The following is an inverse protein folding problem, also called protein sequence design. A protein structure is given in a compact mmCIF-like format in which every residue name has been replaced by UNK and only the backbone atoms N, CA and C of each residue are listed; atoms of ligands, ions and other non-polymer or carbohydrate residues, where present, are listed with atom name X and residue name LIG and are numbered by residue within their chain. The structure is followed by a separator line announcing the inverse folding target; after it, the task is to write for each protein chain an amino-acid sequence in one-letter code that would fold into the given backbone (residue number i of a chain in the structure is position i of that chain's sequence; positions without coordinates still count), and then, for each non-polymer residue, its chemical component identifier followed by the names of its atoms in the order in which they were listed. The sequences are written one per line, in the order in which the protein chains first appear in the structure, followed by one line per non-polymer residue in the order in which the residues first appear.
data_IF_804042283976
#
_entry.id   IF_804042283976
#
_cell.length_a   1.000
_cell.length_b   1.000
_cell.length_c   1.000
_cell.angle_alpha   90.00
_cell.angle_beta   90.00
_cell.angle_gamma   90.00
#
_symmetry.space_group_name_H-M   'P 1'
#
loop_
_entity.id
_entity.type
_entity.pdbx_description
1 polymer ?
#
# COMPACT_ATOMS: atom_id res chain seq x y z
N UNK A 1 -3.32 18.47 23.89
CA UNK A 1 -2.52 17.68 22.63
C UNK A 1 -2.79 18.51 21.60
N UNK A 2 -1.63 18.26 20.43
CA UNK A 2 -1.64 18.87 19.60
C UNK A 2 -1.81 17.88 18.89
N UNK A 3 -3.28 18.09 17.92
CA UNK A 3 -3.74 17.35 16.94
C UNK A 3 -3.19 17.53 15.92
N UNK A 4 -2.68 16.58 15.01
CA UNK A 4 -2.00 16.23 13.78
C UNK A 4 -2.61 15.94 12.82
N UNK A 5 -2.75 16.50 11.59
CA UNK A 5 -3.29 15.72 10.76
C UNK A 5 -3.38 14.42 10.24
N UNK A 6 -2.10 14.14 10.32
CA UNK A 6 -1.45 12.80 10.27
C UNK A 6 -1.61 11.75 11.77
N UNK A 7 -1.54 10.58 11.39
CA UNK A 7 -2.02 9.50 12.48
C UNK A 7 -0.68 8.85 12.65
N UNK A 8 -0.69 8.31 13.55
CA UNK A 8 0.42 7.36 14.33
C UNK A 8 0.43 6.60 13.63
N UNK A 9 -0.18 5.83 13.11
CA UNK A 9 -0.11 4.00 12.39
C UNK A 9 -0.21 4.70 10.89
N UNK A 10 0.09 3.82 9.59
CA UNK A 10 0.51 3.69 8.52
C UNK A 10 -0.89 2.79 8.15
N UNK A 11 -1.85 3.04 6.90
CA UNK A 11 -2.87 2.42 6.81
C UNK A 11 -2.62 1.83 5.42
N UNK A 12 -2.64 0.72 5.50
CA UNK A 12 -2.10 -0.59 3.99
C UNK A 12 -3.73 -0.86 3.90
N UNK A 13 -4.62 -0.94 3.08
CA UNK A 13 -6.31 -1.13 2.72
C UNK A 13 -5.93 -2.56 1.88
N UNK A 14 -6.76 -3.06 2.22
CA UNK A 14 -6.71 -4.60 0.86
C UNK A 14 -8.73 -5.13 0.90
N UNK A 15 -8.60 -6.20 -0.32
CA UNK A 15 -10.33 -5.92 -0.87
C UNK A 15 -10.97 -6.77 0.47
N UNK A 16 -10.41 -7.79 1.00
CA UNK A 16 -11.02 -8.94 1.61
C UNK A 16 -10.80 -9.09 2.62
N UNK A 17 -10.90 -9.57 3.86
CA UNK A 17 -10.27 -10.35 5.09
C UNK A 17 -9.19 -11.43 4.90
N UNK A 18 -9.48 -12.12 3.71
CA UNK A 18 -8.42 -13.77 3.09
C UNK A 18 -7.19 -13.07 2.58
N UNK A 19 -7.24 -11.75 2.24
CA UNK A 19 -5.63 -11.22 1.98
C UNK A 19 -4.99 -10.53 3.00
N UNK A 20 -5.76 -9.86 4.25
CA UNK A 20 -5.44 -9.38 5.22
C UNK A 20 -5.14 -10.33 6.02
N UNK A 21 -5.30 -11.39 6.24
CA UNK A 21 -4.92 -12.77 6.85
C UNK A 21 -3.48 -13.11 5.95
N UNK A 22 -3.68 -12.88 4.71
CA UNK A 22 -2.07 -13.28 3.88
C UNK A 22 -1.02 -12.60 4.49
N UNK A 23 -1.49 -11.56 4.63
CA UNK A 23 -0.44 -10.41 4.76
C UNK A 23 0.08 -10.19 6.36
N UNK A 24 -0.93 -10.81 7.12
CA UNK A 24 -0.25 -11.11 8.66
C UNK A 24 0.59 -12.24 8.70
N UNK A 25 0.35 -13.15 8.12
CA UNK A 25 1.20 -14.47 7.87
C UNK A 25 2.34 -14.51 6.97
N UNK A 26 2.40 -13.88 6.05
CA UNK A 26 3.70 -13.66 5.45
C UNK A 26 3.98 -12.56 5.01
N UNK A 27 3.44 -11.10 5.79
CA UNK A 27 4.37 -10.02 5.10
C UNK A 27 3.62 -9.21 4.28
N UNK A 28 3.90 -8.08 4.25
CA UNK A 28 3.10 -6.83 3.20
C UNK A 28 4.43 -7.44 1.49
N UNK A 29 3.44 -7.82 0.27
CA UNK A 29 4.16 -7.88 -0.87
C UNK A 29 4.09 -6.59 -1.58
N UNK A 30 5.25 -6.37 -2.63
CA UNK A 30 5.25 -5.23 -3.43
C UNK A 30 4.61 -6.13 -4.85
N UNK A 31 4.01 -4.72 -5.17
CA UNK A 31 3.04 -5.12 -6.52
C UNK A 31 4.22 -3.80 -7.23
N UNK A 32 3.81 -4.03 -8.87
CA UNK A 32 4.13 -2.20 -9.70
C UNK A 32 2.85 -2.05 -9.70
N UNK A 33 3.15 -0.91 -9.15
CA UNK A 33 2.38 0.08 -9.75
C UNK A 33 2.74 1.40 -10.81
N UNK A 34 1.59 1.70 -11.34
CA UNK A 34 1.52 2.45 -12.59
C UNK A 34 1.22 3.34 -12.20
N UNK A 35 2.59 4.82 -11.86
CA UNK A 35 2.38 6.30 -11.98
C UNK A 35 3.13 7.15 -13.74
N UNK A 36 1.60 8.05 -14.16
CA UNK A 36 2.17 9.10 -14.54
C UNK A 36 2.81 9.98 -14.49
N UNK A 37 3.23 10.63 -13.97
CA UNK A 37 4.21 11.71 -13.40
C UNK A 37 3.91 12.69 -14.35
N UNK A 38 4.71 12.74 -15.46
CA UNK A 38 4.08 13.80 -16.70
C UNK A 38 3.69 13.11 -18.15
N UNK A 39 3.40 13.60 -19.06
CA UNK A 39 2.75 12.92 -20.54
C UNK A 39 4.01 12.53 -20.95
N UNK A 40 5.57 12.81 -20.48
CA UNK A 40 6.40 12.08 -20.99
C UNK A 40 6.98 11.26 -20.29
N UNK A 41 6.45 10.78 -18.69
CA UNK A 41 7.24 10.25 -17.87
C UNK A 41 6.26 9.03 -17.07
N UNK A 42 6.55 7.74 -17.22
CA UNK A 42 5.34 6.74 -16.72
C UNK A 42 6.69 5.63 -16.42
N UNK A 43 6.43 5.33 -15.27
CA UNK A 43 6.70 4.41 -14.36
C UNK A 43 5.94 3.09 -14.08
N UNK A 44 6.59 1.62 -13.86
CA UNK A 44 5.55 1.07 -13.23
C UNK A 44 6.88 0.46 -12.25
N UNK A 45 6.69 0.99 -11.33
CA UNK A 45 7.36 0.15 -10.09
C UNK A 45 6.90 -0.15 -8.68
N UNK A 46 7.83 -1.38 -8.32
CA UNK A 46 7.45 -2.20 -7.36
C UNK A 46 7.57 -2.06 -6.06
N UNK A 47 6.19 -1.44 -5.71
CA UNK A 47 5.93 -0.83 -4.22
C UNK A 47 5.01 -1.57 -3.73
N UNK A 48 4.84 -0.67 -1.67
CA UNK A 48 4.38 -1.04 -0.88
C UNK A 48 3.85 -0.04 -0.74
N UNK A 49 2.23 0.62 -0.63
CA UNK A 49 1.88 2.30 -0.27
C UNK A 49 1.10 1.93 1.53
N UNK A 50 0.91 3.16 1.54
CA UNK A 50 0.05 3.33 2.87
C UNK A 50 -0.57 4.38 2.76
N UNK A 51 -1.31 4.78 3.58
CA UNK A 51 -1.67 6.07 4.12
C UNK A 51 -1.78 6.54 5.55
N UNK A 52 -1.40 7.81 5.20
CA UNK A 52 -1.07 8.51 6.39
C UNK A 52 -2.29 9.53 6.77
N UNK A 53 -3.13 8.85 6.89
CA UNK A 53 -4.64 9.83 7.22
C UNK A 53 -5.34 9.52 8.13
N UNK A 54 -6.37 9.73 9.30
CA UNK A 54 -7.34 9.37 10.35
C UNK A 54 -8.23 8.81 9.42
N UNK A 55 -8.07 7.29 9.73
CA UNK A 55 -8.99 6.72 9.44
C UNK A 55 -11.07 6.69 9.40
N UNK A 56 -11.32 7.90 10.02
CA UNK A 56 -12.36 8.75 10.01
C UNK A 56 -12.60 9.30 8.38
N UNK A 57 -11.59 9.63 8.01
CA UNK A 57 -11.23 10.49 6.96
C UNK A 57 -11.06 9.49 5.54
N UNK A 58 -11.41 8.60 5.67
CA UNK A 58 -10.36 8.10 4.78
C UNK A 58 -11.84 6.77 3.89
N UNK A 59 -13.31 7.95 3.93
CA UNK A 59 -14.76 7.14 3.20
C UNK A 59 -14.42 6.99 1.90
N UNK A 60 -14.11 8.09 1.13
CA UNK A 60 -13.24 7.52 -0.34
C UNK A 60 -12.42 6.55 -0.27
N UNK A 61 -11.59 6.23 0.29
CA UNK A 61 -10.93 4.95 0.24
C UNK A 61 -10.94 3.71 0.85
N UNK A 62 -12.34 3.53 1.35
CA UNK A 62 -12.99 2.79 1.62
C UNK A 62 -13.82 1.66 0.07
N UNK A 63 -14.22 2.62 -0.59
CA UNK A 63 -14.59 2.36 -1.88
C UNK A 63 -13.63 1.78 -3.22
N UNK A 64 -12.52 2.48 -3.15
CA UNK A 64 -11.83 2.59 -4.13
C UNK A 64 -10.39 1.37 -3.33
N UNK A 65 -10.21 1.26 -2.05
CA UNK A 65 -8.91 0.20 -1.95
C UNK A 65 -9.47 -1.15 -1.14
N UNK A 66 -10.32 -1.26 -0.74
CA UNK A 66 -11.01 -2.11 0.01
C UNK A 66 -11.51 -1.97 0.98
N UNK A 67 -12.34 -3.21 1.44
CA UNK A 67 -13.38 -3.40 2.62
C UNK A 67 -12.22 -3.65 4.09
N UNK A 68 -11.18 -4.25 4.24
CA UNK A 68 -10.25 -4.56 5.19
C UNK A 68 -8.80 -3.36 5.39
N UNK A 69 -8.48 -3.64 6.58
CA UNK A 69 -7.22 -2.41 6.72
C UNK A 69 -6.06 -3.13 7.55
N UNK A 70 -4.66 -3.16 7.51
CA UNK A 70 -4.01 -2.72 8.26
C UNK A 70 -3.01 -1.79 9.04
N UNK A 71 -3.60 -1.19 10.38
CA UNK A 71 -2.60 -0.39 10.60
C UNK A 71 -0.90 -0.51 11.30
N UNK A 72 0.05 -0.19 10.73
CA UNK A 72 1.25 -0.67 11.09
C UNK A 72 2.03 0.80 12.20
N UNK A 73 2.41 1.02 12.76
CA UNK A 73 3.30 2.00 13.88
C UNK A 73 4.07 2.47 13.07
N UNK A 74 3.81 3.46 12.59
CA UNK A 74 4.37 4.50 11.87
C UNK A 74 5.98 4.37 12.02
N UNK A 75 6.37 5.02 13.45
CA UNK A 75 7.47 4.78 14.29
C UNK A 75 8.43 3.33 13.88
N UNK A 76 7.49 2.69 14.11
CA UNK A 76 7.98 0.62 13.78
C UNK A 76 8.32 1.20 12.23
N UNK A 77 7.58 1.47 11.55
CA UNK A 77 8.10 1.13 9.88
C UNK A 77 9.08 1.81 9.42
N UNK A 78 8.87 3.31 10.01
CA UNK A 78 10.03 4.61 9.57
C UNK A 78 11.47 3.95 10.06
N UNK A 79 11.89 3.40 11.56
CA UNK A 79 12.52 3.07 12.16
C UNK A 79 13.82 1.58 11.06
N UNK A 80 12.93 1.26 10.28
CA UNK A 80 13.23 -0.02 9.22
C UNK A 80 13.92 0.64 8.07
N UNK A 81 13.92 2.27 7.71
CA UNK A 81 14.39 2.61 6.43
C UNK A 81 15.76 2.62 6.50
N UNK A 82 16.81 2.44 7.17
CA UNK A 82 17.99 1.54 7.14
C UNK A 82 18.09 0.14 6.50
N UNK A 83 16.98 -0.44 6.36
CA UNK A 83 16.74 -2.08 5.50
C UNK A 83 16.08 -1.74 4.05
N UNK A 84 15.12 -1.15 4.05
CA UNK A 84 13.57 -0.33 3.00
C UNK A 84 13.30 0.71 2.34
N UNK A 85 13.99 1.36 1.61
CA UNK A 85 13.74 2.56 1.09
C UNK A 85 11.93 3.42 2.15
N UNK A 86 12.35 3.57 2.29
CA UNK A 86 10.60 4.29 2.95
C UNK A 86 10.77 5.80 3.18
N UNK A 87 9.41 6.36 1.94
CA UNK A 87 9.66 8.01 2.33
C UNK A 87 8.48 8.71 1.81
N UNK A 88 7.63 9.35 2.36
CA UNK A 88 6.58 10.40 1.48
C UNK A 88 6.58 10.10 0.42
N UNK A 89 5.57 10.65 -0.64
CA UNK A 89 5.39 10.70 -1.64
C UNK A 89 5.49 11.88 -1.82
N UNK A 90 6.03 12.69 -2.66
CA UNK A 90 6.06 13.71 -3.57
C UNK A 90 4.87 14.08 -4.68
N UNK A 91 4.16 14.88 -4.50
CA UNK A 91 3.05 15.29 -5.05
C UNK A 91 4.01 16.33 -5.97
N UNK A 92 3.53 16.21 -7.05
CA UNK A 92 3.55 16.74 -8.77
C UNK A 92 2.77 17.72 -9.30
N UNK A 93 2.47 19.00 -8.84
CA UNK A 93 0.80 19.76 -9.66
C UNK A 93 1.38 19.81 -10.63
N UNK A 94 0.57 20.23 -11.85
CA UNK A 94 0.50 20.22 -12.88
C UNK A 94 1.18 22.00 -13.23
N UNK A 95 2.38 22.01 -14.15
CA UNK A 95 2.88 23.22 -14.45
C UNK A 95 4.20 22.92 -13.44
N UNK A 96 4.33 21.96 -12.57
CA UNK A 96 5.45 22.30 -11.59
C UNK A 96 6.96 22.14 -12.33
N UNK A 97 7.83 23.17 -11.54
CA UNK A 97 9.38 23.86 -12.21
C UNK A 97 9.67 22.59 -12.16
N UNK A 98 9.76 22.00 -10.86
CA UNK A 98 10.62 20.48 -10.98
C UNK A 98 10.27 19.26 -12.01
N UNK A 99 8.85 19.62 -12.98
CA UNK A 99 8.74 18.69 -14.26
C UNK A 99 9.75 18.06 -15.09
N UNK A 100 10.55 19.71 -15.35
CA UNK A 100 11.57 19.48 -16.04
C UNK A 100 12.69 18.89 -15.95
N UNK A 101 13.18 19.11 -14.80
CA UNK A 101 14.05 18.29 -13.79
C UNK A 101 14.06 16.81 -13.98
N UNK A 102 12.85 16.30 -13.53
CA UNK A 102 12.46 14.64 -13.57
C UNK A 102 12.46 14.46 -14.85
N UNK A 103 12.19 15.25 -15.90
CA UNK A 103 12.42 14.55 -17.48
C UNK A 103 13.43 14.45 -17.73
N UNK A 104 14.45 15.44 -17.29
CA UNK A 104 15.94 15.48 -17.92
C UNK A 104 16.43 14.05 -17.19
N UNK A 105 16.30 13.88 -16.05
CA UNK A 105 16.27 12.84 -15.18
C UNK A 105 16.46 11.30 -15.88
N UNK A 106 14.93 11.45 -16.24
CA UNK A 106 14.10 9.88 -16.98
C UNK A 106 14.57 9.60 -17.92
N UNK A 107 15.31 10.64 -18.92
CA UNK A 107 16.10 10.70 -19.85
C UNK A 107 17.03 9.94 -19.82
N UNK A 108 17.54 9.82 -19.13
CA UNK A 108 19.28 9.48 -18.60
C UNK A 108 18.92 8.46 -17.26
N UNK A 109 18.10 8.07 -16.47
CA UNK A 109 17.97 7.03 -15.80
C UNK A 109 16.75 6.53 -14.66
N UNK A 110 15.56 6.31 -16.42
CA UNK A 110 14.06 6.25 -16.20
C UNK A 110 13.85 5.16 -14.62
N UNK A 111 14.91 4.44 -14.58
CA UNK A 111 14.24 3.59 -13.41
C UNK A 111 15.41 3.90 -11.91
N UNK A 112 15.65 5.44 -12.25
CA UNK A 112 15.93 6.06 -11.00
C UNK A 112 14.89 5.98 -9.26
N UNK A 113 15.39 5.48 -8.63
CA UNK A 113 14.40 4.92 -7.10
C UNK A 113 13.46 6.21 -7.04
N UNK A 114 13.86 7.34 -7.57
CA UNK A 114 13.22 8.86 -6.93
C UNK A 114 11.72 8.89 -7.42
N UNK A 115 11.50 8.15 -8.94
CA UNK A 115 10.29 8.12 -9.35
C UNK A 115 9.74 7.29 -8.36
N UNK A 116 9.70 6.15 -7.67
CA UNK A 116 8.64 5.77 -7.33
C UNK A 116 8.26 6.25 -6.23
N UNK A 117 8.92 7.93 -5.83
CA UNK A 117 8.04 8.60 -4.73
C UNK A 117 7.56 9.69 -5.00
N UNK A 118 7.29 9.31 -6.56
CA UNK A 118 6.51 10.76 -7.23
C UNK A 118 5.45 10.16 -7.53
N UNK A 119 4.34 11.34 -7.59
CA UNK A 119 2.96 11.17 -8.08
C UNK A 119 2.20 12.13 -8.38
N UNK A 120 1.30 11.98 -9.53
CA UNK A 120 0.93 13.54 -10.11
C UNK A 120 -0.35 13.60 -8.55
N UNK A 121 -0.44 15.06 -8.68
CA UNK A 121 -1.74 15.48 -7.52
C UNK A 121 -2.49 15.76 -7.84
N UNK A 122 -3.21 15.53 -9.22
CA UNK A 122 -4.50 14.55 -9.91
C UNK A 122 -4.07 13.74 -9.93
N UNK A 123 -5.38 12.33 -10.35
CA UNK A 123 -5.59 11.61 -11.44
C UNK A 123 -6.94 11.35 -11.82
N UNK A 124 -7.00 10.63 -12.56
CA UNK A 124 -8.49 10.33 -13.07
C UNK A 124 -8.72 8.65 -12.84
N UNK A 125 -9.79 8.30 -11.64
CA UNK A 125 -9.78 6.88 -11.64
C UNK A 125 -11.86 6.78 -12.07
N UNK A 126 -12.09 5.78 -13.08
CA UNK A 126 -13.04 5.36 -13.48
C UNK A 126 -14.25 6.87 -14.05
N UNK A 127 -13.21 7.81 -15.20
CA UNK A 127 -14.24 9.17 -15.16
C UNK A 127 -13.80 10.52 -14.21
N UNK A 128 -13.48 10.25 -13.11
CA UNK A 128 -13.62 11.06 -11.72
C UNK A 128 -12.10 11.39 -11.44
N UNK A 129 -12.35 12.68 -11.40
CA UNK A 129 -11.03 13.71 -10.92
C UNK A 129 -10.76 12.86 -9.22
N UNK A 130 -9.34 12.45 -9.10
CA UNK A 130 -9.26 12.87 -7.29
C UNK A 130 -8.00 13.24 -7.49
N UNK A 131 -7.74 14.18 -5.85
CA UNK A 131 -6.62 14.50 -5.73
C UNK A 131 -5.76 13.81 -4.63
N UNK A 132 -4.77 13.24 -4.88
CA UNK A 132 -3.96 12.04 -4.71
C UNK A 132 -2.90 12.93 -3.68
N UNK A 133 -2.95 13.86 -3.01
CA UNK A 133 -2.61 14.48 -1.93
C UNK A 133 -3.30 14.21 -0.91
N UNK A 134 -4.56 14.40 -1.05
CA UNK A 134 -5.39 13.92 -0.10
C UNK A 134 -5.37 12.47 0.79
N UNK A 135 -4.37 11.44 0.03
CA UNK A 135 -4.08 10.11 0.45
C UNK A 135 -2.96 9.94 1.69
N UNK A 136 -2.32 11.24 1.90
CA UNK A 136 -0.89 11.48 2.28
C UNK A 136 -0.19 10.43 2.51
N UNK A 137 0.18 9.76 1.03
CA UNK A 137 0.61 8.46 0.77
C UNK A 137 2.22 8.22 1.24
N UNK A 138 2.79 7.43 1.49
CA UNK A 138 3.93 6.44 2.39
C UNK A 138 4.37 5.74 1.45
N UNK A 139 5.57 5.30 0.97
CA UNK A 139 5.72 4.04 -0.26
C UNK A 139 7.05 3.95 0.65
N UNK A 140 7.09 2.06 0.10
CA UNK A 140 8.45 1.19 0.42
C UNK A 140 8.31 0.85 -0.99
N UNK A 141 9.68 1.35 -1.82
CA UNK A 141 9.78 0.81 -2.50
C UNK A 141 11.28 0.22 -2.76
N UNK A 142 12.04 -0.59 -3.72
CA UNK A 142 13.02 -1.49 -4.15
C UNK A 142 13.73 -1.12 -5.40
N UNK A 143 15.37 -0.93 -5.72
CA UNK A 143 15.79 -0.55 -6.38
C UNK A 143 15.72 -1.03 -7.63
N UNK A 144 15.78 -0.50 -8.62
CA UNK A 144 15.51 -1.39 -10.55
C UNK A 144 16.76 -2.50 -10.21
N UNK A 145 16.17 -3.44 -11.00
CA UNK A 145 17.26 -4.83 -10.86
C UNK A 145 17.35 -5.34 -12.51
N UNK A 146 18.37 -5.92 -12.86
CA UNK A 146 18.61 -7.03 -14.18
C UNK A 146 17.16 -7.87 -13.78
N UNK A 147 16.91 -8.22 -12.36
CA UNK A 147 15.94 -9.46 -12.53
C UNK A 147 14.94 -9.11 -12.54
N UNK A 148 14.20 -8.17 -12.14
CA UNK A 148 12.93 -7.88 -12.30
C UNK A 148 13.10 -5.83 -12.20
N UNK A 149 13.04 -5.47 -13.59
CA UNK A 149 13.36 -4.28 -14.36
C UNK A 149 11.76 -3.17 -13.90
N UNK A 150 11.63 -2.24 -13.86
CA UNK A 150 10.91 -1.24 -13.49
C UNK A 150 10.66 -1.44 -14.93
N UNK A 151 8.95 -1.22 -14.92
CA UNK A 151 8.63 -0.59 -16.72
C UNK A 151 8.55 0.97 -16.50
N UNK A 152 8.78 0.95 -17.85
CA UNK A 152 9.60 2.17 -18.10
C UNK A 152 8.35 3.04 -19.74
N UNK A 153 7.48 1.99 -20.11
CA UNK A 153 7.24 1.80 -20.85
C UNK A 153 5.67 1.47 -20.33
N UNK A 154 4.16 1.99 -20.69
CA UNK A 154 2.92 1.63 -20.59
C UNK A 154 2.71 0.44 -20.86
N UNK A 155 2.40 0.53 -22.17
CA UNK A 155 1.95 -0.84 -23.31
C UNK A 155 2.85 -1.88 -22.67
N UNK A 156 3.55 -1.93 -21.95
CA UNK A 156 4.72 -3.35 -21.40
C UNK A 156 4.24 -3.21 -19.83
N UNK A 157 3.29 -2.52 -19.40
CA UNK A 157 3.37 -2.46 -18.07
C UNK A 157 2.04 -2.79 -17.81
N UNK A 158 0.82 -2.65 -19.05
CA UNK A 158 -0.55 -3.15 -19.23
C UNK A 158 -0.46 -4.49 -19.82
N UNK A 159 0.44 -4.84 -20.55
CA UNK A 159 0.79 -6.35 -21.13
C UNK A 159 1.35 -7.52 -19.38
N UNK A 160 1.74 -7.19 -18.94
CA UNK A 160 2.29 -7.50 -17.90
C UNK A 160 1.12 -7.70 -17.21
N UNK A 161 0.17 -6.45 -16.91
CA UNK A 161 -1.01 -6.61 -15.94
C UNK A 161 -1.99 -7.88 -16.40
N UNK A 162 -1.80 -7.60 -17.53
CA UNK A 162 -2.96 -8.09 -18.61
C UNK A 162 -4.47 -7.37 -18.87
N UNK A 163 -4.69 -7.77 -20.14
CA UNK A 163 -5.68 -7.18 -20.94
C UNK A 163 -6.75 -7.13 -20.31
N UNK A 164 -7.76 -5.78 -19.84
CA UNK A 164 -9.51 -6.01 -19.42
C UNK A 164 -10.07 -6.62 -20.59
N UNK A 165 -10.25 -7.74 -20.23
CA UNK A 165 -11.30 -8.43 -21.73
C UNK A 165 -12.54 -7.75 -21.61
N UNK A 166 -13.25 -7.22 -22.65
CA UNK A 166 -14.54 -6.14 -22.62
C UNK A 166 -15.89 -6.91 -22.04
N UNK A 167 -15.61 -8.33 -22.22
CA UNK A 167 -16.40 -9.36 -21.29
C UNK A 167 -15.85 -9.68 -20.04
N UNK A 168 -16.90 -8.87 -18.70
CA UNK A 168 -16.40 -8.69 -17.48
C UNK A 168 -16.51 -10.35 -16.46
N UNK A 169 -15.92 -11.43 -17.61
CA UNK A 169 -15.11 -12.22 -16.66
C UNK A 169 -14.17 -13.01 -17.23
N UNK A 170 -13.05 -13.56 -16.32
CA UNK A 170 -11.81 -13.71 -16.16
C UNK A 170 -10.43 -12.61 -16.44
N UNK A 171 -10.22 -12.32 -14.95
CA UNK A 171 -9.02 -11.53 -14.39
C UNK A 171 -7.66 -13.28 -14.67
N UNK A 172 -7.17 -12.90 -15.38
CA UNK A 172 -5.66 -13.72 -15.02
C UNK A 172 -5.09 -12.84 -14.15
N UNK A 173 -5.01 -13.10 -12.81
CA UNK A 173 -4.32 -11.90 -11.54
C UNK A 173 -2.98 -11.49 -12.44
N UNK A 174 -2.27 -10.45 -12.22
CA UNK A 174 -1.10 -10.18 -13.10
C UNK A 174 0.29 -11.15 -12.26
N UNK A 175 1.06 -11.16 -13.21
CA UNK A 175 2.23 -12.14 -12.41
C UNK A 175 3.11 -11.70 -11.12
N UNK A 176 2.56 -12.29 -10.15
CA UNK A 176 3.12 -11.89 -8.98
C UNK A 176 4.55 -11.38 -9.22
N UNK A 177 4.71 -9.97 -8.30
CA UNK A 177 6.26 -9.96 -8.16
C UNK A 177 6.51 -10.44 -7.01
N UNK A 178 7.52 -11.64 -7.57
CA UNK A 178 7.90 -12.90 -6.96
C UNK A 178 9.45 -12.82 -6.46
N UNK A 179 10.48 -12.24 -6.54
CA UNK A 179 11.64 -12.36 -6.16
C UNK A 179 12.03 -11.07 -5.06
N UNK A 180 11.56 -10.17 -4.90
CA UNK A 180 11.73 -9.49 -3.14
C UNK A 180 10.93 -9.99 -2.18
N UNK A 181 11.78 -10.65 -1.56
CA UNK A 181 10.97 -11.02 0.23
C UNK A 181 10.00 -9.88 0.32
N UNK A 182 8.77 -10.09 0.97
CA UNK A 182 7.62 -9.50 1.55
C UNK A 182 8.34 -8.01 2.31
N UNK A 183 7.83 -7.36 3.16
CA UNK A 183 8.39 -6.34 3.94
C UNK A 183 7.38 -6.67 5.06
N UNK A 184 8.18 -7.48 5.94
CA UNK A 184 8.44 -7.92 7.62
C UNK A 184 8.03 -7.05 8.45
N UNK A 185 7.32 -7.13 9.37
CA UNK A 185 6.65 -6.25 10.68
C UNK A 185 6.50 -7.54 11.89
N UNK A 186 6.75 -7.39 13.02
CA UNK A 186 6.19 -8.45 14.35
C UNK A 186 5.22 -7.32 14.34
N UNK A 187 4.50 -8.38 15.01
CA UNK A 187 2.99 -8.93 16.30
C UNK A 187 3.24 -6.76 16.87
N UNK A 188 4.20 -6.78 17.57
CA UNK A 188 4.29 -5.35 18.45
C UNK A 188 3.87 -4.08 17.41
N UNK A 189 4.62 -4.22 15.75
CA UNK A 189 4.81 -3.09 15.00
C UNK A 189 2.75 -2.68 13.98
N UNK A 190 2.07 -3.95 14.35
CA UNK A 190 0.61 -3.63 14.43
C UNK A 190 -0.21 -3.18 15.29
N UNK A 191 -0.84 -2.15 14.81
CA UNK A 191 -1.10 -1.12 15.59
C UNK A 191 -2.96 -1.88 16.09
N UNK A 192 -3.66 -1.90 14.31
CA UNK A 192 -4.92 -2.14 13.78
C UNK A 192 -4.80 -3.47 12.77
N UNK A 193 -6.01 -4.09 13.26
CA UNK A 193 -6.40 -5.27 12.48
C UNK A 193 -7.84 -4.92 11.98
N UNK A 194 -8.26 -3.99 10.70
CA UNK A 194 -9.53 -3.91 10.32
C UNK A 194 -10.26 -4.91 9.05
N UNK A 195 -11.99 -4.72 9.76
CA UNK A 195 -12.38 -5.42 8.91
C UNK A 195 -13.48 -5.04 8.99
N UNK A 196 -14.45 -4.86 7.92
CA UNK A 196 -15.63 -4.17 7.42
C UNK A 196 -16.62 -3.91 8.09
N UNK A 197 -17.11 -5.14 8.88
CA UNK A 197 -18.13 -4.47 10.00
C UNK A 197 -18.01 -5.41 10.98
N UNK A 198 -18.97 -5.30 12.35
CA UNK A 198 -18.29 -5.82 13.62
C UNK A 198 -18.68 -7.14 13.66
N UNK A 199 -19.70 -7.91 12.37
CA UNK A 199 -20.03 -9.17 12.30
C UNK A 199 -18.84 -10.34 11.61
N UNK A 200 -18.02 -9.27 11.06
CA UNK A 200 -16.54 -9.92 10.61
C UNK A 200 -15.64 -10.24 11.75
N UNK A 201 -15.87 -9.84 12.64
CA UNK A 201 -14.71 -9.65 13.98
C UNK A 201 -14.50 -11.40 14.55
N UNK A 202 -15.80 -11.87 14.48
CA UNK A 202 -15.49 -13.16 14.98
C UNK A 202 -14.84 -14.27 14.01
N UNK A 203 -15.22 -14.10 12.61
CA UNK A 203 -14.33 -15.14 11.47
C UNK A 203 -12.96 -15.07 11.92
N UNK A 204 -12.18 -13.45 11.82
CA UNK A 204 -11.10 -13.31 11.46
C UNK A 204 -10.31 -13.79 13.24
N UNK A 205 -11.43 -13.60 14.05
CA UNK A 205 -10.49 -13.82 15.51
C UNK A 205 -10.60 -15.66 15.37
N UNK A 206 -11.30 -16.19 15.09
CA UNK A 206 -10.87 -17.81 15.01
C UNK A 206 -9.73 -18.44 14.00
N UNK A 207 -9.96 -17.21 13.22
CA UNK A 207 -8.40 -17.66 12.25
C UNK A 207 -7.37 -16.88 12.61
N UNK A 208 -7.08 -15.99 13.10
CA UNK A 208 -5.38 -15.53 14.23
C UNK A 208 -5.83 -16.49 14.94
N UNK A 209 -6.69 -17.25 16.04
CA UNK A 209 -6.14 -18.17 17.20
C UNK A 209 -5.25 -19.57 16.91
N UNK A 210 -5.54 -19.70 15.30
CA UNK A 210 -4.98 -20.75 14.67
C UNK A 210 -3.79 -20.51 13.87
N UNK A 211 -3.16 -19.26 14.17
CA UNK A 211 -2.60 -18.66 12.94
C UNK A 211 -1.17 -18.83 13.88
N UNK A 212 0.21 -19.79 13.34
CA UNK A 212 0.85 -20.18 14.09
C UNK A 212 2.30 -19.05 13.67
N UNK A 213 2.28 -17.93 12.91
CA UNK A 213 3.12 -17.24 12.73
C UNK A 213 2.80 -16.14 11.87
N UNK A 214 3.44 -15.37 12.25
CA UNK A 214 3.60 -13.72 11.50
C UNK A 214 4.92 -13.51 10.72
N UNK A 215 4.45 -12.90 9.44
CA UNK A 215 5.33 -12.91 8.67
C UNK A 215 6.80 -14.20 8.14
N UNK A 216 5.73 -14.90 8.66
CA UNK A 216 6.65 -16.42 7.92
C UNK A 216 7.35 -16.91 9.49
N UNK A 217 7.53 -15.83 10.46
CA UNK A 217 8.47 -16.43 12.24
C UNK A 217 7.08 -16.70 12.92
N UNK A 218 7.72 -18.20 13.80
CA UNK A 218 6.70 -18.63 14.71
C UNK A 218 6.25 -17.47 15.87
N UNK A 219 4.92 -17.35 16.43
CA UNK A 219 4.59 -16.42 17.36
C UNK A 219 4.27 -17.32 18.77
N UNK A 220 3.96 -16.75 19.70
CA UNK A 220 3.67 -17.22 20.97
C UNK A 220 2.50 -17.11 21.33
N UNK A 221 1.38 -17.25 22.83
CA UNK A 221 0.65 -17.19 23.10
C UNK A 221 0.17 -15.24 23.22
N UNK A 222 1.52 -15.01 23.85
CA UNK A 222 1.36 -13.82 24.24
C UNK A 222 0.98 -12.99 23.28
N UNK A 223 1.97 -12.96 21.97
CA UNK A 223 2.09 -12.52 20.99
C UNK A 223 0.43 -12.76 19.88
N UNK A 224 0.06 -14.00 20.04
CA UNK A 224 -1.06 -13.90 19.20
C UNK A 224 -2.34 -13.14 20.41
N UNK A 225 -2.24 -13.25 21.72
CA UNK A 225 -3.05 -12.27 22.75
C UNK A 225 -3.49 -10.66 22.32
N UNK A 226 -2.11 -10.36 21.62
CA UNK A 226 -1.81 -8.86 21.58
C UNK A 226 -2.36 -8.63 20.18
N UNK A 227 -2.23 -9.82 19.07
CA UNK A 227 -2.64 -9.31 17.23
C UNK A 227 -4.34 -9.51 18.07
N UNK A 228 -4.67 -10.12 19.00
CA UNK A 228 -6.10 -10.16 18.90
C UNK A 228 -6.69 -9.30 19.44
N UNK A 229 -6.19 -8.61 20.10
CA UNK A 229 -6.08 -7.89 20.73
C UNK A 229 -7.14 -5.87 20.16
N UNK A 230 -5.88 -6.12 18.80
CA UNK A 230 -6.03 -5.38 17.76
C UNK A 230 -7.32 -4.99 16.52
N UNK A 231 -7.86 -5.95 16.95
CA UNK A 231 -8.95 -6.07 15.84
C UNK A 231 -10.05 -5.35 16.48
N UNK A 232 -10.36 -4.85 15.21
CA UNK A 232 -11.57 -3.77 15.13
C UNK A 232 -12.15 -3.66 13.47
N UNK A 233 -13.51 -3.23 13.73
CA UNK A 233 -14.16 -2.79 12.86
C UNK A 233 -14.18 -1.22 12.06
N UNK A 234 -14.10 -1.18 11.07
CA UNK A 234 -14.85 0.18 10.28
C UNK A 234 -16.20 0.73 11.31
N UNK A 235 -17.27 -0.13 11.42
CA UNK A 235 -18.61 0.23 11.75
C UNK A 235 -18.19 0.79 13.39
N UNK A 236 -17.34 0.22 13.68
CA UNK A 236 -16.94 0.80 15.16
C UNK A 236 -15.96 1.89 15.72
N UNK A 237 -15.21 2.27 14.55
CA UNK A 237 -14.23 3.04 14.27
C UNK A 237 -15.17 4.86 14.15
N UNK A 238 -16.33 4.34 13.02
CA UNK A 238 -17.02 5.36 12.64
C UNK A 238 -18.39 5.91 13.49
N UNK A 239 -18.87 4.65 14.31
CA UNK A 239 -19.94 4.97 15.56
C UNK A 239 -19.63 5.73 16.87
N UNK A 240 -17.66 5.44 17.13
CA UNK A 240 -16.66 5.82 18.64
C UNK A 240 -16.12 7.05 18.24
N UNK A 241 -15.56 7.92 17.40
CA UNK A 241 -14.94 8.62 16.88
C UNK A 241 -15.08 9.36 15.48
#
# INVERSE_FOLDING_TARGET
MKKNSHTSAFFHYTENVNLLYKIIEEGLRFSFCKESISDKVFIGAPMISFCDIPITHSEEHRGKYGTSAIGLSKKSIISQNHKYNIAPVTYLIENDPRLFSYEGLFSKNPTNIIFGFLKRDVYTHNGEKHNAYDECEWRITVENSVDQPWFTNEEEYDKWRGELSNDNKSKTPPKKFSKEEPFKFRVEDIDYIIVSKKSNIPNLISRLQKLEKVCGEKIDEKEKAMLLSKVISFEQIMDDF
#
